data_IF_612884044763
#
_entry.id   IF_612884044763
#
_cell.length_a   1.000
_cell.length_b   1.000
_cell.length_c   1.000
_cell.angle_alpha   90.00
_cell.angle_beta   90.00
_cell.angle_gamma   90.00
#
_symmetry.space_group_name_H-M   'P 1'
#
loop_
_entity.id
_entity.type
_entity.pdbx_description
1 polymer ?
#
# COMPACT_ATOMS: atom_id res chain seq x y z
N UNK A 1 -26.21 -0.70 4.25
CA UNK A 1 -25.61 -0.27 3.28
C UNK A 1 -25.19 -1.14 2.53
N UNK A 2 -25.85 -2.35 1.85
CA UNK A 2 -25.01 -3.09 0.81
C UNK A 2 -24.32 -2.01 -0.31
N UNK A 3 -22.63 -1.97 0.09
CA UNK A 3 -21.91 -1.66 -0.84
C UNK A 3 -22.16 -2.41 -2.11
N UNK A 4 -22.45 -2.15 -3.41
CA UNK A 4 -23.08 -2.83 -4.49
C UNK A 4 -20.90 -2.80 -4.94
N UNK A 5 -20.85 -4.73 -4.92
CA UNK A 5 -19.62 -4.79 -5.50
C UNK A 5 -19.12 -3.90 -6.40
N UNK A 6 -18.77 -2.80 -6.64
CA UNK A 6 -17.63 -2.29 -7.46
C UNK A 6 -16.60 -2.96 -8.00
N UNK A 7 -16.89 -4.16 -9.11
CA UNK A 7 -15.48 -5.09 -9.20
C UNK A 7 -14.48 -4.28 -10.11
N UNK A 8 -14.00 -3.26 -9.58
CA UNK A 8 -12.89 -3.02 -9.60
C UNK A 8 -11.25 -3.96 -10.09
N UNK A 9 -10.60 -3.89 -10.86
CA UNK A 9 -9.68 -4.87 -10.55
C UNK A 9 -8.55 -4.38 -10.04
N UNK A 10 -8.31 -3.19 -9.96
CA UNK A 10 -7.31 -2.64 -8.92
C UNK A 10 -7.46 -2.87 -7.70
N UNK A 11 -8.73 -3.60 -6.88
CA UNK A 11 -8.94 -3.76 -5.67
C UNK A 11 -8.96 -4.81 -5.36
N UNK A 12 -8.36 -5.81 -6.32
CA UNK A 12 -8.41 -7.31 -6.01
C UNK A 12 -7.23 -7.66 -5.04
N UNK A 13 -5.85 -7.01 -4.38
CA UNK A 13 -5.63 -6.86 -3.21
C UNK A 13 -6.22 -7.38 -1.89
N UNK A 14 -7.58 -6.55 -1.63
CA UNK A 14 -8.33 -7.14 -0.66
C UNK A 14 -8.78 -8.59 -0.45
N UNK A 15 -8.50 -9.04 -1.98
CA UNK A 15 -8.74 -10.39 -2.02
C UNK A 15 -7.49 -11.98 -1.11
N UNK A 16 -6.54 -10.86 -1.61
CA UNK A 16 -5.25 -11.54 -0.73
C UNK A 16 -5.22 -11.76 0.88
N UNK A 17 -5.01 -13.08 1.13
CA UNK A 17 -5.05 -13.28 2.78
C UNK A 17 -3.82 -12.48 3.17
N UNK A 18 -2.51 -12.00 2.32
CA UNK A 18 -1.69 -11.20 3.16
C UNK A 18 -2.18 -9.75 3.53
N UNK A 19 -2.80 -9.62 2.56
CA UNK A 19 -3.39 -7.74 2.62
C UNK A 19 -4.26 -7.92 4.11
N UNK A 20 -5.10 -9.22 4.04
CA UNK A 20 -5.97 -9.06 5.06
C UNK A 20 -5.84 -9.45 6.40
N UNK A 21 -4.16 -9.72 6.66
CA UNK A 21 -3.55 -10.21 8.12
C UNK A 21 -3.11 -8.89 8.22
N UNK A 22 -2.00 -8.04 7.09
CA UNK A 22 -1.60 -6.53 7.26
C UNK A 22 -2.83 -5.84 7.83
N UNK A 23 -3.70 -5.98 7.51
CA UNK A 23 -4.82 -4.91 8.14
C UNK A 23 -5.03 -5.05 9.81
N UNK A 24 -5.26 -6.69 9.75
CA UNK A 24 -5.62 -6.86 11.44
C UNK A 24 -4.48 -7.04 12.25
N UNK A 25 -3.17 -7.24 11.60
CA UNK A 25 -2.03 -6.76 12.40
C UNK A 25 -2.13 -4.88 12.69
N UNK A 26 -2.35 -4.05 11.93
CA UNK A 26 -2.49 -2.41 11.74
C UNK A 26 -3.65 -2.38 12.83
N UNK A 27 -4.79 -3.12 12.86
CA UNK A 27 -5.63 -2.71 13.71
C UNK A 27 -5.23 -3.27 15.54
N UNK A 28 -4.49 -4.44 15.65
CA UNK A 28 -4.66 -5.02 16.62
C UNK A 28 -2.99 -4.06 16.92
N UNK A 29 -2.14 -3.53 16.36
CA UNK A 29 -1.53 -2.64 16.85
C UNK A 29 -1.98 -1.24 16.98
N UNK A 30 -3.20 -0.55 16.50
CA UNK A 30 -3.85 0.39 17.15
C UNK A 30 -4.66 -0.38 18.34
N UNK A 31 -4.80 -1.11 18.98
CA UNK A 31 -5.73 -1.45 19.96
C UNK A 31 -4.61 -1.12 21.06
N UNK A 32 -3.57 -2.00 21.16
CA UNK A 32 -2.53 -2.10 22.01
C UNK A 32 -1.37 -0.74 22.30
N UNK A 33 -1.59 0.01 20.78
CA UNK A 33 -0.37 1.51 20.98
C UNK A 33 -1.40 2.31 21.18
N UNK A 34 -3.07 2.27 21.42
CA UNK A 34 -3.40 3.84 21.28
C UNK A 34 -3.48 4.14 23.17
N UNK A 35 -3.00 3.39 23.88
CA UNK A 35 -3.00 4.34 25.22
C UNK A 35 -1.49 4.61 25.54
N UNK A 36 -0.66 4.86 24.58
CA UNK A 36 0.71 4.80 25.11
C UNK A 36 1.00 6.15 25.81
N UNK A 37 2.43 6.16 26.59
CA UNK A 37 2.34 7.37 27.54
C UNK A 37 2.71 8.25 26.80
N UNK A 38 2.00 9.41 26.51
CA UNK A 38 2.61 10.77 26.02
C UNK A 38 4.64 11.67 25.69
N UNK A 39 4.81 10.59 26.57
CA UNK A 39 6.43 10.31 26.37
C UNK A 39 7.36 9.29 25.25
N UNK A 40 6.34 8.80 25.06
CA UNK A 40 6.53 7.43 23.96
C UNK A 40 5.51 7.39 22.76
N UNK A 41 4.96 8.35 22.64
CA UNK A 41 3.90 8.80 21.28
C UNK A 41 4.73 9.19 20.16
N UNK A 42 6.10 9.36 20.12
CA UNK A 42 7.06 8.91 19.19
C UNK A 42 6.90 7.60 18.54
N UNK A 43 7.43 6.72 19.29
CA UNK A 43 7.81 4.99 19.61
C UNK A 43 6.36 4.56 18.91
N UNK A 44 5.38 5.26 20.15
CA UNK A 44 3.79 4.84 19.10
C UNK A 44 3.57 4.84 17.18
N UNK A 45 3.76 6.50 17.28
CA UNK A 45 3.77 6.98 15.72
C UNK A 45 4.95 6.31 15.01
N UNK A 46 5.98 5.84 15.09
CA UNK A 46 6.87 4.99 14.45
C UNK A 46 6.18 3.70 14.17
N UNK A 47 6.32 2.74 15.34
CA UNK A 47 5.17 1.74 14.86
C UNK A 47 3.98 1.86 14.47
N UNK A 48 3.33 2.97 14.26
CA UNK A 48 1.88 3.04 13.33
C UNK A 48 2.50 2.71 12.08
N UNK A 49 3.45 3.90 11.63
CA UNK A 49 3.91 3.97 10.53
C UNK A 49 4.78 2.97 9.76
N UNK A 50 5.36 1.89 10.25
CA UNK A 50 5.79 0.92 9.78
C UNK A 50 5.00 -0.39 9.61
N UNK A 51 3.81 -0.64 10.64
CA UNK A 51 2.60 -1.29 10.27
C UNK A 51 1.64 -0.98 9.21
N UNK A 52 1.42 0.46 9.24
CA UNK A 52 0.77 0.62 7.83
C UNK A 52 1.42 0.94 6.49
N UNK A 53 2.37 0.43 6.70
CA UNK A 53 3.18 0.78 5.59
C UNK A 53 3.18 -0.72 4.68
N UNK A 54 2.80 -1.68 5.21
CA UNK A 54 3.26 -3.16 5.30
C UNK A 54 1.83 -3.14 4.13
N UNK A 55 0.60 -2.99 4.80
CA UNK A 55 -0.86 -3.37 3.80
C UNK A 55 -0.93 -2.21 2.56
N UNK A 56 -0.19 -0.92 2.66
CA UNK A 56 0.07 0.16 1.40
C UNK A 56 1.41 -0.51 0.34
N UNK A 57 2.15 -1.17 0.77
CA UNK A 57 3.27 -1.50 -0.21
C UNK A 57 2.06 -2.96 -1.47
N UNK A 58 1.37 -3.79 -0.23
CA UNK A 58 1.17 -4.51 -1.14
C UNK A 58 0.08 -4.61 -2.19
N UNK A 59 -0.91 -3.01 -1.41
CA UNK A 59 -1.87 -2.78 -2.43
C UNK A 59 -1.34 -2.10 -3.59
N UNK A 60 -0.23 -1.24 -3.27
CA UNK A 60 0.69 -0.70 -4.21
C UNK A 60 1.07 -1.53 -5.00
N UNK A 61 1.83 -2.46 -4.93
CA UNK A 61 2.57 -3.05 -5.16
C UNK A 61 1.38 -4.46 -6.37
N UNK A 62 0.49 -4.66 -5.92
CA UNK A 62 -0.48 -5.10 -6.47
C UNK A 62 -1.23 -4.96 -7.80
N UNK A 63 -1.45 -3.34 -8.01
CA UNK A 63 -1.54 -2.00 -8.97
C UNK A 63 -0.59 -1.73 -10.11
N UNK A 64 1.00 -2.39 -9.66
CA UNK A 64 1.85 -2.31 -10.53
C UNK A 64 1.55 -3.24 -12.01
N UNK A 65 2.43 -2.69 -12.92
CA UNK A 65 2.27 -2.97 -14.09
C UNK A 65 3.26 -4.16 -14.27
N UNK A 66 4.46 -4.48 -13.65
CA UNK A 66 5.05 -5.97 -13.80
C UNK A 66 5.20 -6.49 -12.61
N UNK A 67 5.64 -7.82 -12.93
CA UNK A 67 5.56 -8.87 -12.24
C UNK A 67 7.53 -8.51 -10.88
N UNK A 68 8.66 -7.68 -11.58
CA UNK A 68 9.00 -7.12 -11.03
C UNK A 68 8.76 -6.11 -10.05
N UNK A 69 7.95 -5.29 -10.38
CA UNK A 69 7.56 -3.99 -9.82
C UNK A 69 6.80 -4.24 -8.56
N UNK A 70 5.72 -5.14 -8.34
CA UNK A 70 4.91 -6.47 -7.74
C UNK A 70 5.70 -6.53 -6.47
N UNK A 71 6.96 -7.46 -6.87
CA UNK A 71 8.27 -8.39 -5.97
C UNK A 71 8.77 -7.30 -5.34
N UNK A 72 9.05 -6.04 -5.85
CA UNK A 72 10.22 -4.64 -4.78
C UNK A 72 8.69 -4.64 -4.01
N UNK A 73 7.59 -4.61 -4.29
CA UNK A 73 6.87 -3.60 -3.15
C UNK A 73 6.26 -4.40 -2.08
N UNK A 74 6.63 -6.08 -2.25
CA UNK A 74 6.14 -7.02 -1.59
C UNK A 74 7.15 -7.37 -0.76
N UNK A 75 8.88 -6.85 -0.89
CA UNK A 75 9.81 -6.80 -0.14
C UNK A 75 10.39 -5.95 0.65
N UNK A 76 9.10 -4.29 0.22
CA UNK A 76 8.87 -3.08 0.99
C UNK A 76 8.25 -3.51 2.05
N UNK A 77 7.13 -4.30 1.91
CA UNK A 77 6.07 -4.51 2.83
C UNK A 77 6.78 -5.65 4.07
N UNK A 78 7.44 -6.66 3.58
CA UNK A 78 8.36 -7.64 4.41
C UNK A 78 9.47 -6.79 5.26
N UNK A 79 9.79 -6.16 4.60
CA UNK A 79 10.65 -4.78 5.51
C UNK A 79 9.94 -3.83 6.41
N UNK A 80 9.17 -3.14 6.15
CA UNK A 80 8.44 -2.83 7.05
C UNK A 80 7.65 -3.58 8.35
N UNK A 81 7.55 -4.77 7.60
CA UNK A 81 7.27 -6.18 9.21
C UNK A 81 8.45 -6.37 10.29
N UNK A 82 9.42 -6.43 9.64
CA UNK A 82 10.69 -6.84 10.08
C UNK A 82 10.93 -5.48 10.99
N UNK A 83 10.98 -4.00 10.51
CA UNK A 83 10.98 -2.98 11.30
C UNK A 83 10.15 -2.99 12.39
N UNK A 84 9.08 -3.03 12.36
CA UNK A 84 7.91 -3.43 12.85
C UNK A 84 8.09 -4.46 14.34
N UNK A 85 8.88 -5.18 14.02
CA UNK A 85 9.09 -6.71 14.74
C UNK A 85 10.33 -6.64 15.56
N UNK A 86 11.12 -6.06 15.03
CA UNK A 86 12.23 -5.21 15.96
C UNK A 86 11.96 -4.22 17.26
N UNK A 87 11.07 -3.34 16.80
CA UNK A 87 10.09 -2.47 17.70
C UNK A 87 9.72 -2.69 19.11
N UNK A 88 8.89 -4.21 18.58
CA UNK A 88 8.44 -4.90 19.38
C UNK A 88 9.23 -5.34 20.25
N UNK A 89 9.89 -6.30 20.38
CA UNK A 89 11.37 -6.43 20.96
C UNK A 89 11.55 -5.85 21.77
N UNK A 90 12.26 -4.38 21.44
CA UNK A 90 13.25 -3.50 22.21
C UNK A 90 12.07 -2.86 23.09
N UNK A 91 10.39 -2.71 22.72
CA UNK A 91 9.54 -1.90 23.59
C UNK A 91 8.92 -3.19 24.88
N UNK A 92 9.23 -4.88 24.58
CA UNK A 92 8.78 -5.58 25.04
C UNK A 92 10.45 -6.02 26.46
N UNK A 93 11.69 -5.15 25.87
CA UNK A 93 12.93 -5.32 26.64
C UNK A 93 13.05 -4.36 27.70
N UNK A 94 12.17 -3.52 27.31
CA UNK A 94 12.22 -1.92 27.99
C UNK A 94 10.62 -1.77 29.15
N UNK A 95 10.06 -2.78 29.01
CA UNK A 95 8.73 -3.11 29.92
C UNK A 95 7.81 -1.79 29.36
N UNK A 96 7.58 -1.57 28.18
CA UNK A 96 6.69 -0.67 27.49
C UNK A 96 5.27 -1.45 27.13
N UNK A 97 5.63 -2.54 26.53
CA UNK A 97 4.35 -3.02 26.05
C UNK A 97 4.74 -4.83 27.41
N UNK A 98 3.11 -4.58 27.55
CA UNK A 98 2.78 -6.31 28.33
C UNK A 98 3.29 -7.33 27.40
N UNK A 99 3.97 -8.41 28.48
CA UNK A 99 4.23 -9.90 27.79
C UNK A 99 3.12 -10.38 26.36
N UNK A 100 1.93 -10.26 27.35
CA UNK A 100 0.65 -10.75 26.85
C UNK A 100 0.24 -9.64 25.21
N UNK A 101 0.15 -8.85 25.03
CA UNK A 101 0.22 -7.71 24.07
C UNK A 101 1.51 -7.95 23.01
N UNK A 102 2.43 -8.13 23.72
CA UNK A 102 3.60 -8.88 22.86
C UNK A 102 3.88 -10.06 21.91
N UNK A 103 2.74 -10.80 22.56
CA UNK A 103 2.55 -12.33 22.03
C UNK A 103 1.87 -12.33 21.10
N UNK A 104 0.40 -11.24 21.14
CA UNK A 104 -0.22 -11.22 20.36
C UNK A 104 -0.22 -10.37 18.89
N UNK A 105 0.92 -9.83 19.67
CA UNK A 105 1.48 -8.35 18.02
C UNK A 105 2.44 -9.43 17.45
N UNK A 106 3.43 -10.21 18.23
CA UNK A 106 4.42 -11.19 17.83
C UNK A 106 4.18 -12.56 16.70
N UNK A 107 3.00 -12.99 17.08
CA UNK A 107 2.21 -14.07 16.59
C UNK A 107 1.34 -13.41 15.13
N UNK A 108 0.79 -12.54 15.30
CA UNK A 108 0.51 -11.71 13.89
C UNK A 108 1.37 -11.28 13.16
N UNK A 109 2.43 -10.45 13.79
CA UNK A 109 3.40 -10.57 12.90
C UNK A 109 3.80 -11.75 11.95
N UNK A 110 4.48 -12.28 12.63
CA UNK A 110 4.82 -13.89 12.19
C UNK A 110 4.17 -14.87 11.11
N UNK A 111 3.01 -15.06 11.75
CA UNK A 111 2.01 -14.95 10.25
C UNK A 111 1.96 -14.18 9.18
N UNK A 112 1.89 -13.09 9.05
CA UNK A 112 2.29 -12.01 7.68
C UNK A 112 3.53 -11.95 7.03
N UNK A 113 4.45 -12.13 7.99
CA UNK A 113 5.65 -12.56 7.35
C UNK A 113 5.73 -13.50 6.54
N UNK A 114 5.68 -14.92 7.37
CA UNK A 114 5.38 -15.92 6.38
C UNK A 114 4.67 -16.11 5.17
N UNK A 115 3.47 -15.81 5.60
CA UNK A 115 2.31 -15.17 3.99
C UNK A 115 3.13 -14.63 2.95
N UNK A 116 3.94 -13.30 3.09
CA UNK A 116 4.49 -12.80 2.13
C UNK A 116 5.61 -13.58 2.04
N UNK A 117 6.19 -14.24 1.98
CA UNK A 117 7.59 -14.85 2.09
C UNK A 117 6.66 -16.21 0.56
N UNK A 118 5.70 -17.11 1.41
CA UNK A 118 5.31 -17.06 0.18
C UNK A 118 4.72 -17.14 -1.00
N UNK A 119 4.50 -15.88 -0.61
CA UNK A 119 3.89 -15.22 -1.52
C UNK A 119 4.91 -14.32 -3.01
N UNK A 120 5.96 -14.25 -2.60
CA UNK A 120 6.85 -14.01 -3.04
C UNK A 120 7.57 -15.13 -3.67
N UNK A 121 7.89 -15.93 -2.91
CA UNK A 121 8.67 -17.01 -3.69
C UNK A 121 7.42 -17.74 -4.31
N UNK A 122 6.33 -17.97 -4.50
CA UNK A 122 5.27 -18.09 -5.88
C UNK A 122 5.62 -17.73 -6.54
N UNK A 123 5.02 -16.54 -6.75
CA UNK A 123 5.61 -15.12 -7.90
C UNK A 123 6.68 -15.21 -8.35
N UNK A 124 7.94 -15.45 -7.72
CA UNK A 124 9.25 -15.66 -8.29
C UNK A 124 9.32 -16.84 -9.21
N UNK A 125 8.62 -18.14 -7.91
CA UNK A 125 8.74 -19.64 -9.45
C UNK A 125 7.75 -18.94 -10.87
N UNK A 126 7.06 -18.64 -10.91
CA UNK A 126 6.26 -17.97 -11.78
C UNK A 126 7.14 -17.39 -12.99
N UNK A 127 7.70 -16.38 -12.57
CA UNK A 127 8.71 -15.42 -13.40
C UNK A 127 9.55 -16.36 -14.04
N UNK A 128 10.24 -17.04 -13.03
CA UNK A 128 11.11 -18.42 -13.93
C UNK A 128 10.82 -19.37 -15.09
N UNK A 129 9.40 -19.56 -14.60
CA UNK A 129 8.83 -20.74 -15.74
C UNK A 129 8.11 -19.75 -16.95
N UNK A 130 8.02 -18.20 -16.62
CA UNK A 130 7.64 -17.97 -17.83
C UNK A 130 5.89 -17.90 -17.94
N UNK A 131 5.14 -18.26 -16.73
CA UNK A 131 3.76 -18.24 -16.43
C UNK A 131 3.27 -16.80 -16.35
N UNK A 132 4.07 -16.06 -16.07
CA UNK A 132 3.47 -14.58 -15.63
C UNK A 132 3.16 -14.02 -17.07
N UNK A 133 1.72 -14.27 -17.39
CA UNK A 133 1.39 -13.28 -18.61
C UNK A 133 1.16 -11.59 -17.76
N UNK A 134 1.76 -10.77 -18.82
CA UNK A 134 1.58 -9.13 -18.19
C UNK A 134 0.07 -8.77 -18.06
N UNK A 135 -0.76 -9.57 -18.82
CA UNK A 135 -1.95 -9.22 -19.12
C UNK A 135 -3.20 -8.77 -17.79
N UNK A 136 -2.53 -9.13 -16.48
CA UNK A 136 -3.01 -8.39 -15.28
C UNK A 136 -2.91 -6.87 -15.58
N UNK A 137 -2.09 -6.51 -15.92
CA UNK A 137 -2.11 -5.11 -15.98
C UNK A 137 -2.96 -4.49 -17.51
N UNK A 138 -4.22 -3.58 -16.41
CA UNK A 138 -5.48 -2.95 -16.94
C UNK A 138 -5.19 -2.87 -18.39
N UNK A 139 -5.88 -3.76 -19.34
CA UNK A 139 -6.37 -3.27 -20.67
C UNK A 139 -7.34 -2.28 -20.17
N UNK A 140 -6.52 -1.01 -20.35
CA UNK A 140 -7.56 -0.13 -20.57
C UNK A 140 -8.11 -0.88 -21.82
N UNK A 141 -9.88 -1.06 -22.13
CA UNK A 141 -10.10 -1.42 -23.00
C UNK A 141 -10.20 -0.37 -24.02
N UNK A 142 -9.97 -0.10 -25.18
CA UNK A 142 -9.99 1.30 -26.21
C UNK A 142 -11.29 1.80 -26.13
N UNK A 143 -11.44 2.22 -24.39
CA UNK A 143 -12.54 3.16 -24.49
C UNK A 143 -12.41 4.53 -24.65
N UNK A 144 -12.02 4.91 -26.20
CA UNK A 144 -11.65 6.34 -26.16
C UNK A 144 -12.18 6.98 -25.32
N UNK A 145 -11.43 8.26 -24.67
CA UNK A 145 -11.90 8.69 -23.98
C UNK A 145 -12.26 9.89 -24.75
N UNK A 146 -13.26 10.57 -25.18
CA UNK A 146 -13.92 11.50 -26.03
C UNK A 146 -13.47 12.70 -24.76
N UNK A 147 -12.22 12.99 -25.20
CA UNK A 147 -12.10 14.45 -24.45
C UNK A 147 -13.04 15.17 -25.52
N UNK A 148 -14.01 15.35 -25.16
CA UNK A 148 -15.05 16.15 -25.46
C UNK A 148 -13.94 17.88 -26.17
N UNK A 149 -13.70 17.72 -27.71
CA UNK A 149 -12.94 19.19 -27.99
C UNK A 149 -14.16 20.29 -27.42
N UNK A 150 -13.41 21.18 -26.87
CA UNK A 150 -14.13 21.96 -26.44
C UNK A 150 -14.10 22.87 -27.88
N UNK A 151 -15.05 23.12 -28.50
CA UNK A 151 -15.31 23.59 -30.02
C UNK A 151 -14.91 25.21 -29.48
N UNK A 152 -14.28 25.79 -30.30
CA UNK A 152 -13.18 26.89 -30.45
C UNK A 152 -14.08 28.02 -29.64
N UNK A 153 -13.16 28.26 -28.75
CA UNK A 153 -13.10 30.07 -28.38
C UNK A 153 -13.21 30.75 -29.38
N UNK A 154 -13.55 31.56 -29.98
CA UNK A 154 -13.06 32.58 -31.32
C UNK A 154 -12.46 33.29 -30.72
N UNK A 155 -10.98 33.50 -31.35
CA UNK A 155 -9.88 34.07 -31.27
C UNK A 155 -10.14 35.41 -31.07
N UNK A 156 -10.74 36.27 -29.89
CA UNK A 156 -10.56 37.85 -30.11
C UNK A 156 -8.93 38.45 -30.54
N UNK A 157 -9.27 38.91 -31.21
CA UNK A 157 -8.13 39.82 -31.93
C UNK A 157 -7.99 41.12 -31.20
N UNK A 158 -6.68 40.82 -30.78
CA UNK A 158 -6.46 42.07 -30.08
C UNK A 158 -6.43 43.69 -31.58
N UNK A 159 -7.12 44.63 -30.41
CA UNK A 159 -7.06 46.06 -31.76
C UNK A 159 -5.70 46.33 -31.72
N UNK A 160 -4.68 47.10 -32.59
CA UNK A 160 -3.58 47.24 -32.68
C UNK A 160 -3.49 48.77 -31.55
N UNK A 161 -2.54 48.56 -31.17
CA UNK A 161 -1.80 49.56 -30.84
C UNK A 161 -1.43 50.45 -31.38
N UNK A 162 -2.29 52.07 -31.06
CA UNK A 162 -2.29 53.19 -32.02
C UNK A 162 -0.64 53.29 -31.25
N UNK A 163 0.69 54.28 -31.72
CA UNK A 163 1.45 54.42 -31.62
C UNK A 163 1.60 55.90 -31.36
N UNK A 164 1.73 56.58 -30.32
CA UNK A 164 2.11 57.61 -29.96
C UNK A 164 3.10 58.56 -30.63
N UNK A 165 2.85 59.30 -31.65
CA UNK A 165 3.54 60.74 -32.04
C UNK A 165 3.66 61.06 -30.79
N UNK A 166 5.17 62.01 -30.66
CA UNK A 166 5.66 63.23 -30.18
C UNK A 166 4.39 64.39 -30.09
#
# INVERSE_FOLDING_TARGET
MEFSERRNINRGYRKLKVWQDAIGYYALTCEVFRAFPVVLQRLAAQQFASVDSIHRNIAEGYCRRSLKEYLQFLNFGLSSAGESVSGLHAYRNANQVSEVDFERLDAAAWKLENGLKRLIESLQSKQREGGWQESFVIRESNTAYHVAETEGRPSQRRPPVRGRKK
#
